data_IF_116807358245
#
_entry.id   IF_116807358245
#
_cell.length_a   1.000
_cell.length_b   1.000
_cell.length_c   1.000
_cell.angle_alpha   90.00
_cell.angle_beta   90.00
_cell.angle_gamma   90.00
#
_symmetry.space_group_name_H-M   'P 1'
#
loop_
_entity.id
_entity.type
_entity.pdbx_description
1 polymer ?
#
# COMPACT_ATOMS: atom_id res chain seq x y z
N UNK A 1 30.08 45.66 9.91
CA UNK A 1 29.51 44.47 10.49
C UNK A 1 28.60 43.79 10.07
N UNK A 2 28.36 42.43 9.14
CA UNK A 2 27.48 41.90 8.26
C UNK A 2 26.67 40.67 8.90
N UNK A 3 25.66 40.67 9.52
CA UNK A 3 24.68 39.70 10.29
C UNK A 3 24.85 38.68 9.62
N UNK A 4 24.97 37.12 9.68
CA UNK A 4 24.81 36.23 9.18
C UNK A 4 23.05 36.02 9.73
N UNK A 5 22.32 36.26 8.56
CA UNK A 5 20.88 35.25 8.26
C UNK A 5 21.17 33.97 8.05
N UNK A 6 21.58 33.13 9.08
CA UNK A 6 21.29 31.74 8.89
C UNK A 6 19.60 31.40 8.61
N UNK A 7 19.58 31.25 7.45
CA UNK A 7 18.45 30.73 7.10
C UNK A 7 18.64 29.08 6.94
N UNK A 8 17.87 28.89 8.59
CA UNK A 8 17.65 27.87 8.84
C UNK A 8 16.12 27.30 7.68
N UNK A 9 16.61 26.12 6.66
CA UNK A 9 16.25 25.61 6.28
C UNK A 9 15.19 24.26 7.13
N UNK A 10 14.09 24.75 7.28
CA UNK A 10 13.07 23.93 7.74
C UNK A 10 13.24 23.08 6.49
N UNK A 11 13.91 21.69 6.54
CA UNK A 11 13.26 20.35 6.31
C UNK A 11 12.15 20.42 6.15
N UNK A 12 11.36 20.54 4.98
CA UNK A 12 10.15 19.83 4.58
C UNK A 12 9.74 18.07 5.08
N UNK A 13 8.72 18.13 5.94
CA UNK A 13 9.03 16.41 6.58
C UNK A 13 8.53 16.13 5.47
N UNK A 14 9.50 14.66 5.13
CA UNK A 14 9.52 14.08 3.66
C UNK A 14 7.86 13.51 3.62
N UNK A 15 7.32 13.79 2.79
CA UNK A 15 5.73 13.68 2.23
C UNK A 15 5.62 12.04 2.96
N UNK A 16 4.51 11.99 3.77
CA UNK A 16 3.85 10.39 4.30
C UNK A 16 3.53 9.53 3.00
N UNK A 17 5.22 9.22 2.96
CA UNK A 17 5.23 8.07 1.92
C UNK A 17 4.33 7.08 2.53
N UNK A 18 3.72 6.63 1.46
CA UNK A 18 2.59 5.96 1.38
C UNK A 18 2.74 4.47 1.27
N UNK A 19 2.91 4.05 2.70
CA UNK A 19 3.45 2.26 2.89
C UNK A 19 2.36 1.55 2.22
N UNK A 20 3.41 1.53 0.81
CA UNK A 20 2.66 0.25 -0.09
C UNK A 20 3.21 -0.89 -0.14
N UNK A 21 2.07 -1.50 0.52
CA UNK A 21 2.21 -2.93 0.71
C UNK A 21 2.42 -3.91 -0.52
N UNK A 22 3.66 -4.59 -0.56
CA UNK A 22 4.09 -5.56 -1.99
C UNK A 22 2.96 -6.71 -2.39
N UNK A 23 2.17 -6.31 -2.42
CA UNK A 23 1.43 -7.47 -3.33
C UNK A 23 1.52 -7.73 -4.17
N UNK A 24 2.05 -6.93 -5.48
CA UNK A 24 2.86 -7.70 -6.51
C UNK A 24 3.53 -8.40 -6.65
N UNK A 25 4.79 -8.31 -5.81
CA UNK A 25 6.28 -9.75 -5.53
C UNK A 25 5.05 -11.16 -4.69
N UNK A 26 4.13 -10.58 -4.14
CA UNK A 26 3.94 -11.76 -3.63
C UNK A 26 2.67 -12.33 -4.79
N UNK A 27 2.43 -11.77 -5.71
CA UNK A 27 1.66 -12.77 -6.47
C UNK A 27 2.31 -13.22 -7.48
N UNK A 28 3.29 -12.60 -8.07
CA UNK A 28 4.31 -12.68 -8.71
C UNK A 28 4.91 -14.44 -7.69
N UNK A 29 5.03 -14.70 -6.64
CA UNK A 29 5.54 -15.39 -6.53
C UNK A 29 4.57 -16.89 -5.62
N UNK A 30 2.85 -16.74 -5.72
CA UNK A 30 2.44 -17.42 -5.92
C UNK A 30 2.11 -18.13 -7.22
N UNK A 31 1.52 -17.16 -8.25
CA UNK A 31 1.74 -17.66 -9.55
C UNK A 31 3.07 -18.48 -10.26
N UNK A 32 4.15 -18.54 -9.26
CA UNK A 32 5.16 -19.11 -10.03
C UNK A 32 5.25 -20.71 -9.22
N UNK A 33 4.68 -20.34 -7.55
CA UNK A 33 4.58 -21.82 -7.09
C UNK A 33 3.27 -22.89 -7.71
N UNK A 34 2.10 -22.35 -7.73
CA UNK A 34 1.33 -22.57 -8.79
C UNK A 34 1.51 -23.19 -10.17
N UNK A 35 2.68 -22.61 -10.93
CA UNK A 35 3.00 -23.20 -12.04
C UNK A 35 3.97 -24.17 -12.06
N UNK A 36 4.80 -24.42 -10.93
CA UNK A 36 5.62 -25.52 -10.35
C UNK A 36 5.18 -26.90 -10.15
N UNK A 37 3.62 -26.51 -9.47
CA UNK A 37 3.19 -27.40 -8.85
C UNK A 37 2.09 -28.21 -9.41
N UNK A 38 1.50 -27.37 -10.42
CA UNK A 38 0.69 -27.93 -11.78
C UNK A 38 1.66 -29.10 -12.47
N UNK A 39 2.73 -28.35 -12.99
CA UNK A 39 4.30 -29.43 -13.65
C UNK A 39 4.13 -30.39 -12.71
N UNK A 40 5.01 -30.01 -11.39
CA UNK A 40 4.84 -31.57 -10.55
C UNK A 40 3.60 -33.00 -10.86
N UNK A 41 2.46 -32.44 -11.16
CA UNK A 41 1.30 -33.00 -10.84
C UNK A 41 1.05 -33.84 -12.11
N UNK A 42 1.41 -32.88 -13.11
CA UNK A 42 1.58 -33.54 -14.61
C UNK A 42 2.37 -34.49 -14.61
N UNK A 43 3.65 -34.78 -13.86
CA UNK A 43 4.82 -35.70 -13.92
C UNK A 43 4.65 -36.82 -12.70
N UNK A 44 3.30 -36.55 -12.27
CA UNK A 44 3.14 -37.76 -10.94
C UNK A 44 2.56 -38.57 -11.70
N UNK A 45 3.17 -40.28 -11.40
CA UNK A 45 2.35 -41.49 -11.50
C UNK A 45 1.20 -41.58 -10.80
N UNK A 46 0.06 -42.49 -11.31
CA UNK A 46 -1.39 -42.72 -10.61
C UNK A 46 -1.11 -44.00 -10.39
N UNK A 47 0.25 -44.71 -10.61
CA UNK A 47 0.33 -46.20 -10.33
C UNK A 47 0.24 -46.67 -9.22
N UNK A 48 0.44 -46.18 -7.99
CA UNK A 48 0.70 -47.07 -6.75
C UNK A 48 -0.59 -46.10 -6.30
N UNK A 49 -0.65 -46.63 -4.81
CA UNK A 49 -1.80 -46.04 -3.90
C UNK A 49 -1.19 -44.56 -3.08
N UNK A 50 0.59 -44.68 -3.09
CA UNK A 50 1.01 -43.47 -2.36
C UNK A 50 0.76 -42.60 -3.40
N UNK A 51 1.24 -42.79 -4.50
CA UNK A 51 1.13 -41.74 -5.98
C UNK A 51 -0.30 -41.22 -5.94
N UNK A 52 -0.95 -41.92 -5.89
CA UNK A 52 -2.55 -41.45 -5.32
C UNK A 52 -2.58 -40.15 -4.61
N UNK A 53 -2.26 -40.65 -3.39
CA UNK A 53 -2.38 -39.91 -2.06
C UNK A 53 -1.73 -38.90 -2.22
N UNK A 54 -0.25 -38.71 -2.72
CA UNK A 54 0.39 -37.13 -3.35
C UNK A 54 -0.28 -36.75 -3.89
N UNK A 55 -0.98 -37.19 -4.95
CA UNK A 55 -1.61 -36.38 -5.90
C UNK A 55 -2.74 -35.48 -5.14
N UNK A 56 -3.21 -36.30 -4.45
CA UNK A 56 -4.59 -35.87 -4.02
C UNK A 56 -3.98 -34.46 -3.26
N UNK A 57 -3.00 -34.91 -2.28
CA UNK A 57 -2.55 -33.32 -1.24
C UNK A 57 -1.93 -32.71 -2.10
N UNK A 58 -1.44 -32.82 -3.16
CA UNK A 58 -0.62 -31.60 -3.96
C UNK A 58 -2.07 -30.94 -4.74
N UNK A 59 -3.00 -31.64 -5.27
CA UNK A 59 -3.83 -31.10 -5.72
C UNK A 59 -4.81 -30.07 -5.07
N UNK A 60 -4.94 -29.93 -3.48
CA UNK A 60 -5.93 -29.53 -3.01
C UNK A 60 -4.32 -27.98 -1.97
N UNK A 61 -3.33 -28.77 -2.21
CA UNK A 61 -2.10 -27.55 -1.89
C UNK A 61 -2.28 -26.48 -3.13
N UNK A 62 -2.43 -27.09 -4.22
CA UNK A 62 -2.57 -26.35 -5.41
C UNK A 62 -3.85 -25.32 -5.61
N UNK A 63 -4.88 -25.91 -5.00
CA UNK A 63 -6.48 -25.19 -4.99
C UNK A 63 -5.99 -24.34 -4.03
N UNK A 64 -5.52 -24.51 -2.76
CA UNK A 64 -5.31 -23.60 -1.95
C UNK A 64 -4.60 -22.21 -2.54
N UNK A 65 -2.92 -22.95 -3.29
CA UNK A 65 -2.53 -21.49 -4.01
C UNK A 65 -3.34 -20.50 -4.76
N UNK A 66 -3.93 -21.23 -5.42
CA UNK A 66 -5.08 -20.39 -6.72
C UNK A 66 -5.68 -19.35 -5.76
N UNK A 67 -6.49 -19.89 -4.98
CA UNK A 67 -7.61 -19.04 -3.80
C UNK A 67 -6.47 -18.07 -3.35
N UNK A 68 -5.79 -18.30 -2.17
CA UNK A 68 -4.41 -17.13 -2.01
C UNK A 68 -4.26 -16.37 -3.36
N UNK A 69 -3.36 -16.94 -4.52
CA UNK A 69 -3.37 -15.85 -5.52
C UNK A 69 -4.58 -15.09 -6.22
N UNK A 70 -5.56 -15.36 -6.04
CA UNK A 70 -6.66 -14.67 -6.55
C UNK A 70 -7.27 -13.57 -5.48
N UNK A 71 -6.98 -13.80 -4.08
CA UNK A 71 -7.16 -13.06 -2.98
C UNK A 71 -5.72 -11.51 -3.12
N UNK A 72 -4.34 -11.99 -3.72
CA UNK A 72 -3.49 -11.34 -3.51
C UNK A 72 -3.57 -10.15 -4.70
N UNK A 73 -4.33 -10.87 -6.10
CA UNK A 73 -4.58 -10.06 -6.74
C UNK A 73 -5.70 -9.26 -6.68
N UNK A 74 -6.89 -9.44 -6.23
CA UNK A 74 -7.75 -8.70 -5.91
C UNK A 74 -7.38 -7.41 -4.82
N UNK A 75 -6.32 -7.75 -4.05
CA UNK A 75 -5.77 -6.58 -3.35
C UNK A 75 -5.19 -5.93 -3.97
N UNK A 76 -4.23 -6.67 -4.88
CA UNK A 76 -3.53 -5.62 -5.64
C UNK A 76 -3.99 -4.72 -6.49
N UNK A 77 -5.40 -5.16 -7.10
CA UNK A 77 -6.24 -4.13 -8.03
C UNK A 77 -6.56 -3.25 -7.61
N UNK A 78 -7.40 -3.18 -5.74
CA UNK A 78 -7.84 -2.42 -5.19
C UNK A 78 -6.54 -1.23 -4.92
N UNK A 79 -5.31 -1.58 -4.63
CA UNK A 79 -4.31 -0.74 -4.06
C UNK A 79 -4.08 0.34 -5.42
N UNK A 80 -3.97 -0.45 -6.53
CA UNK A 80 -4.40 0.37 -7.47
C UNK A 80 -5.35 1.51 -8.17
N UNK A 81 -6.37 1.14 -7.61
CA UNK A 81 -7.88 1.45 -8.24
C UNK A 81 -7.62 2.83 -7.08
N UNK A 82 -7.07 2.43 -5.51
CA UNK A 82 -7.40 3.69 -4.34
C UNK A 82 -5.77 4.53 -4.74
N UNK A 83 -4.65 4.12 -5.36
CA UNK A 83 -3.73 4.76 -5.76
C UNK A 83 -3.99 5.74 -6.71
N UNK A 84 -4.91 5.53 -7.37
CA UNK A 84 -5.82 6.45 -8.88
C UNK A 84 -6.62 7.31 -8.22
N UNK A 85 -7.53 6.94 -7.42
CA UNK A 85 -8.23 7.53 -6.37
C UNK A 85 -7.66 8.95 -6.20
N UNK A 86 -6.43 8.59 -4.78
CA UNK A 86 -5.63 9.64 -4.18
C UNK A 86 -4.97 10.83 -5.21
N UNK A 87 -4.45 9.84 -6.99
CA UNK A 87 -3.88 11.26 -7.56
C UNK A 87 -5.10 11.86 -8.17
N UNK A 88 -6.24 11.67 -8.59
CA UNK A 88 -7.41 12.38 -8.58
C UNK A 88 -8.05 13.19 -7.77
N UNK A 89 -8.14 12.72 -6.16
CA UNK A 89 -8.27 13.96 -5.69
C UNK A 89 -7.11 14.67 -4.75
N UNK A 90 -5.85 14.55 -5.79
CA UNK A 90 -4.69 15.23 -5.05
C UNK A 90 -4.59 16.94 -4.64
N UNK A 91 -5.21 17.43 -5.26
CA UNK A 91 -5.51 18.82 -4.26
C UNK A 91 -5.85 18.80 -3.10
N UNK A 92 -7.54 18.08 -2.93
CA UNK A 92 -8.12 17.79 -1.49
C UNK A 92 -7.04 17.15 -0.52
N UNK A 93 -6.87 16.63 -1.33
CA UNK A 93 -5.34 15.18 -0.10
C UNK A 93 -4.37 16.39 0.47
N UNK A 94 -3.92 16.98 -0.22
CA UNK A 94 -2.89 18.27 -0.20
C UNK A 94 -3.25 19.30 0.77
N UNK A 95 -4.63 19.60 0.49
CA UNK A 95 -5.56 20.43 1.26
C UNK A 95 -5.80 20.16 2.72
N UNK A 96 -6.44 18.97 2.53
CA UNK A 96 -6.57 17.64 3.65
C UNK A 96 -5.09 17.68 4.69
N UNK A 97 -4.34 17.63 4.51
CA UNK A 97 -2.43 16.99 4.86
C UNK A 97 -2.47 18.26 5.33
N UNK A 98 -2.09 19.86 4.69
CA UNK A 98 -1.58 21.13 5.01
C UNK A 98 -2.95 21.42 6.33
N UNK A 99 -3.82 21.39 6.38
CA UNK A 99 -4.67 21.55 7.54
C UNK A 99 -4.56 20.93 8.91
N UNK A 100 -4.62 19.36 8.42
CA UNK A 100 -3.94 19.06 9.48
C UNK A 100 -2.96 18.65 10.20
N UNK A 101 -1.59 19.08 9.39
CA UNK A 101 -0.41 19.44 9.53
C UNK A 101 -0.56 21.12 10.52
N UNK A 102 -1.49 21.67 10.37
CA UNK A 102 -1.41 22.70 10.73
C UNK A 102 -2.21 22.92 12.35
N UNK A 103 -3.28 22.08 12.24
CA UNK A 103 -3.83 21.69 13.12
C UNK A 103 -2.54 20.87 15.00
N UNK A 104 -2.49 19.94 14.25
CA UNK A 104 -1.06 19.33 14.78
C UNK A 104 -0.11 20.11 15.44
N UNK A 105 0.48 21.11 14.31
CA UNK A 105 1.23 22.21 14.96
C UNK A 105 0.48 23.29 16.45
N UNK A 106 -0.70 23.79 15.98
CA UNK A 106 -1.13 24.21 16.96
C UNK A 106 -1.29 23.74 18.40
N UNK A 107 -1.99 22.19 18.29
CA UNK A 107 -2.19 21.37 19.27
C UNK A 107 -0.70 20.98 20.09
N UNK A 108 0.57 21.18 19.44
CA UNK A 108 1.22 21.12 20.22
C UNK A 108 2.11 22.24 20.74
N UNK A 109 1.53 23.54 20.50
CA UNK A 109 2.04 24.52 21.13
C UNK A 109 0.89 24.99 22.23
N UNK A 110 -0.02 24.07 22.21
CA UNK A 110 -1.06 24.30 23.54
C UNK A 110 -0.82 23.31 24.63
N UNK A 111 -0.77 22.37 23.81
CA UNK A 111 -0.31 20.72 24.67
C UNK A 111 0.69 21.56 25.82
N UNK A 112 1.37 21.99 25.76
CA UNK A 112 2.74 22.47 26.64
C UNK A 112 1.80 23.41 27.76
N UNK A 113 0.76 24.69 27.45
CA UNK A 113 -0.29 25.26 28.39
C UNK A 113 -0.80 24.03 29.21
N UNK A 114 -0.88 23.25 28.48
CA UNK A 114 -2.13 21.62 29.40
C UNK A 114 -1.24 21.28 30.33
N UNK A 115 -0.40 20.70 30.17
CA UNK A 115 0.51 19.90 30.76
C UNK A 115 0.80 20.61 32.30
N UNK A 116 1.21 21.50 32.82
CA UNK A 116 1.09 22.82 33.32
C UNK A 116 -0.37 22.95 33.94
N UNK A 117 -1.52 22.33 33.42
CA UNK A 117 -2.68 23.16 34.16
C UNK A 117 -3.04 21.74 35.33
N UNK A 118 -3.65 22.36 35.94
CA UNK A 118 -4.59 21.26 37.02
C UNK A 118 -6.26 20.59 36.44
N UNK A 119 -6.42 21.24 35.06
CA UNK A 119 -7.65 20.96 34.96
C UNK A 119 -7.33 19.79 34.10
N UNK A 120 -8.03 18.50 34.73
CA UNK A 120 -7.78 16.49 34.47
C UNK A 120 -9.31 16.51 33.33
N UNK A 121 -10.22 17.48 33.12
CA UNK A 121 -10.86 17.05 32.13
C UNK A 121 -10.41 17.63 30.41
N UNK A 122 -9.79 19.20 30.82
CA UNK A 122 -8.97 19.61 29.59
C UNK A 122 -7.67 18.90 29.13
N UNK A 123 -7.23 17.65 29.90
CA UNK A 123 -5.70 16.96 29.74
C UNK A 123 -7.00 15.44 29.09
N UNK A 124 -7.77 15.61 29.76
CA UNK A 124 -8.21 13.91 28.83
C UNK A 124 -8.87 14.54 27.09
N UNK A 125 -9.40 16.02 27.25
CA UNK A 125 -10.14 16.30 25.87
C UNK A 125 -8.59 16.24 24.67
N UNK A 126 -7.66 17.08 25.82
CA UNK A 126 -6.33 17.04 24.51
C UNK A 126 -5.76 15.64 24.44
N UNK A 127 -5.39 14.71 25.15
CA UNK A 127 -5.33 13.16 24.68
C UNK A 127 -6.09 12.85 23.68
N UNK A 128 -7.59 13.00 24.06
CA UNK A 128 -8.54 12.27 23.05
C UNK A 128 -8.24 13.33 21.54
N UNK A 129 -8.00 14.15 21.73
CA UNK A 129 -7.84 15.36 20.26
C UNK A 129 -6.16 14.60 19.60
N UNK A 130 -5.20 14.11 20.71
CA UNK A 130 -4.21 13.92 20.07
C UNK A 130 -4.36 12.46 19.51
N UNK A 131 -4.98 11.76 19.56
CA UNK A 131 -5.44 9.84 18.91
C UNK A 131 -6.08 10.79 17.69
N UNK A 132 -7.20 11.89 18.27
CA UNK A 132 -7.64 11.87 16.53
C UNK A 132 -6.92 12.22 16.06
N UNK A 133 -6.06 13.42 15.51
CA UNK A 133 -4.84 14.02 15.10
C UNK A 133 -3.93 12.46 14.46
N UNK A 134 -3.49 11.60 15.22
CA UNK A 134 -2.89 10.99 15.06
C UNK A 134 -3.39 9.65 13.38
N UNK A 135 -5.09 9.25 14.12
CA UNK A 135 -5.73 8.55 13.51
C UNK A 135 -6.44 9.01 11.85
N UNK A 136 -6.12 10.48 12.00
CA UNK A 136 -6.30 10.95 10.77
C UNK A 136 -5.21 11.23 9.72
N UNK A 137 -3.70 11.37 10.38
CA UNK A 137 -2.70 11.00 9.56
C UNK A 137 -2.36 9.48 9.49
N UNK A 138 -2.59 9.02 10.35
CA UNK A 138 -2.63 7.24 9.98
C UNK A 138 -3.39 6.92 8.40
N UNK A 139 -5.07 7.54 8.82
CA UNK A 139 -5.59 7.55 7.27
C UNK A 139 -5.01 8.16 6.41
N UNK A 140 -4.33 9.21 6.58
CA UNK A 140 -3.79 9.78 5.20
C UNK A 140 -2.67 9.05 4.27
N UNK A 141 -1.99 8.42 5.39
CA UNK A 141 -0.76 7.41 4.80
C UNK A 141 -1.60 5.92 4.47
N UNK A 142 -2.44 5.83 4.72
CA UNK A 142 -2.95 4.30 4.44
C UNK A 142 -3.98 4.77 3.25
N UNK A 143 -4.37 5.74 3.09
CA UNK A 143 -5.42 6.19 1.80
C UNK A 143 -5.38 5.35 0.48
N UNK A 144 -4.40 4.93 0.46
CA UNK A 144 -3.50 4.24 -1.19
C UNK A 144 -4.24 2.68 -0.50
N UNK A 145 -4.39 2.46 0.60
CA UNK A 145 -4.81 1.17 0.76
C UNK A 145 -6.51 1.03 0.44
N UNK A 146 -7.82 2.23 1.03
CA UNK A 146 -8.90 2.35 1.02
C UNK A 146 -9.58 3.03 -0.09
N UNK A 147 -10.50 1.79 -0.71
CA UNK A 147 -11.26 2.21 -1.82
C UNK A 147 -11.34 3.55 -2.84
N UNK A 148 -11.79 4.25 -1.82
CA UNK A 148 -11.79 5.70 -2.34
C UNK A 148 -11.13 6.75 -1.14
N UNK A 149 -10.60 8.44 -1.31
CA UNK A 149 -10.31 9.01 -0.40
C UNK A 149 -11.20 10.06 -0.21
N UNK A 150 -11.15 9.91 0.92
CA UNK A 150 -12.38 11.16 1.89
C UNK A 150 -11.90 12.04 2.02
N UNK A 151 -11.80 13.47 2.50
CA UNK A 151 -12.00 14.28 2.62
C UNK A 151 -12.43 14.53 3.96
N UNK A 152 -11.90 14.83 5.69
CA UNK A 152 -12.56 14.63 6.20
C UNK A 152 -12.88 16.09 6.86
N UNK A 153 -12.37 16.88 6.63
CA UNK A 153 -12.95 18.39 6.17
C UNK A 153 -13.59 18.73 5.71
N UNK A 154 -14.21 18.16 4.77
CA UNK A 154 -15.40 18.88 3.74
C UNK A 154 -16.74 18.17 4.32
N UNK A 155 -17.25 19.33 4.30
CA UNK A 155 -19.00 19.43 5.16
C UNK A 155 -18.53 19.23 6.93
N UNK A 156 -17.79 19.16 7.63
CA UNK A 156 -17.69 19.18 8.85
C UNK A 156 -16.87 20.90 9.56
N UNK A 157 -17.31 21.05 10.31
CA UNK A 157 -17.19 22.24 11.53
C UNK A 157 -15.68 20.88 12.76
N UNK A 158 -15.04 20.69 12.02
CA UNK A 158 -14.49 19.90 12.97
C UNK A 158 -13.71 20.32 14.17
N UNK A 159 -13.74 21.36 14.39
CA UNK A 159 -13.27 22.16 15.28
C UNK A 159 -13.60 23.51 16.11
N UNK A 160 -14.02 23.30 16.88
CA UNK A 160 -13.37 24.54 18.22
C UNK A 160 -11.95 23.96 18.59
N UNK A 161 -11.09 25.02 18.36
CA UNK A 161 -9.94 24.70 18.72
C UNK A 161 -9.41 25.34 19.67
N UNK A 162 -10.06 25.75 20.41
CA UNK A 162 -9.78 26.48 22.05
C UNK A 162 -10.11 25.43 23.12
N UNK A 163 -11.58 24.94 22.83
CA UNK A 163 -11.56 23.85 23.87
C UNK A 163 -11.38 22.24 23.49
N UNK A 164 -10.57 22.10 22.73
CA UNK A 164 -10.94 20.46 22.27
C UNK A 164 -11.69 20.12 21.73
N UNK A 165 -12.91 21.34 22.05
CA UNK A 165 -14.24 20.47 21.20
C UNK A 165 -14.32 20.22 19.95
N UNK A 166 -14.22 18.73 19.71
CA UNK A 166 -14.86 17.98 18.52
C UNK A 166 -15.95 17.31 18.27
N UNK A 167 -16.57 17.47 17.32
CA UNK A 167 -17.73 16.48 16.76
C UNK A 167 -17.24 15.64 15.40
N UNK A 168 -16.25 14.74 15.70
CA UNK A 168 -15.94 13.40 14.44
C UNK A 168 -17.14 13.03 14.03
N UNK A 169 -17.76 12.96 12.93
CA UNK A 169 -18.70 12.36 11.93
C UNK A 169 -18.47 10.83 12.29
N UNK A 170 -19.43 10.25 12.25
CA UNK A 170 -19.71 8.59 12.02
C UNK A 170 -18.56 8.03 11.41
N UNK A 171 -18.63 8.63 9.68
CA UNK A 171 -17.97 8.19 9.01
C UNK A 171 -16.23 8.42 8.57
N UNK A 172 -16.04 9.66 9.60
CA UNK A 172 -14.55 10.08 10.01
C UNK A 172 -14.04 8.19 11.04
N UNK A 173 -14.82 8.46 11.95
CA UNK A 173 -14.57 7.11 12.82
C UNK A 173 -14.37 5.84 12.28
N UNK A 174 -15.47 5.91 11.16
CA UNK A 174 -15.49 4.58 10.57
C UNK A 174 -13.86 4.23 9.79
N UNK A 175 -13.72 5.72 9.01
CA UNK A 175 -12.47 5.58 8.23
C UNK A 175 -11.39 5.38 9.00
N UNK A 176 -10.95 6.15 10.08
CA UNK A 176 -9.82 5.66 11.27
C UNK A 176 -9.72 4.35 11.74
N UNK A 177 -10.80 3.79 11.98
CA UNK A 177 -10.59 2.20 12.60
C UNK A 177 -10.27 1.34 11.64
N UNK A 178 -10.44 1.82 10.46
CA UNK A 178 -10.20 0.85 9.02
C UNK A 178 -8.92 1.22 8.83
N UNK A 179 -8.55 2.03 8.81
CA UNK A 179 -6.59 2.68 8.95
C UNK A 179 -5.61 1.48 9.88
N UNK A 180 -6.59 2.25 11.30
CA UNK A 180 -6.33 1.29 12.54
C UNK A 180 -6.00 -0.34 12.02
N UNK A 181 -7.01 -0.86 11.77
CA UNK A 181 -7.15 -2.02 11.34
C UNK A 181 -5.61 -2.86 9.69
N UNK A 182 -5.72 -1.73 9.42
CA UNK A 182 -4.68 -1.85 8.01
C UNK A 182 -3.44 -1.74 8.75
N UNK A 183 -3.21 -0.98 9.63
CA UNK A 183 -2.00 -0.86 10.67
C UNK A 183 -1.40 -2.16 11.47
N UNK A 184 -2.75 -2.37 12.17
CA UNK A 184 -2.40 -3.42 13.01
C UNK A 184 -1.93 -4.89 12.12
N UNK A 185 -2.71 -5.35 11.08
CA UNK A 185 -2.28 -6.26 9.82
C UNK A 185 -1.23 -6.26 9.62
N UNK A 186 -0.85 -5.00 9.17
CA UNK A 186 0.59 -4.58 8.62
C UNK A 186 2.13 -4.82 9.84
N UNK A 187 1.58 -4.67 11.06
CA UNK A 187 2.28 -5.13 11.98
C UNK A 187 2.54 -6.08 12.59
N UNK A 188 1.84 -6.87 11.88
CA UNK A 188 1.71 -8.67 12.54
C UNK A 188 0.82 -8.33 13.67
N UNK A 189 0.42 -7.55 14.56
CA UNK A 189 -0.13 -7.76 15.86
C UNK A 189 -1.63 -8.52 16.26
N UNK A 190 -2.34 -8.70 15.18
CA UNK A 190 -3.67 -9.53 14.94
C UNK A 190 -3.70 -10.98 14.88
N UNK A 191 -4.40 -11.96 15.08
CA UNK A 191 -4.82 -12.43 14.16
C UNK A 191 -6.48 -11.90 13.77
N UNK A 192 -6.42 -11.89 12.44
CA UNK A 192 -7.67 -11.93 11.51
C UNK A 192 -8.52 -11.76 12.28
N UNK A 193 -9.77 -11.23 12.98
CA UNK A 193 -10.88 -12.20 13.53
C UNK A 193 -11.97 -12.23 12.32
N UNK A 194 -12.39 -13.61 12.55
CA UNK A 194 -13.47 -14.02 12.04
C UNK A 194 -14.54 -13.20 12.06
N UNK A 195 -14.39 -12.02 12.77
CA UNK A 195 -15.63 -11.35 13.91
C UNK A 195 -15.37 -10.25 12.70
N UNK A 196 -14.85 -9.81 11.54
CA UNK A 196 -15.31 -9.27 10.30
C UNK A 196 -16.01 -8.83 9.93
N UNK A 197 -17.19 -9.13 10.68
CA UNK A 197 -18.53 -9.17 9.80
C UNK A 197 -19.50 -7.40 9.66
N UNK A 198 -18.79 -6.32 10.39
CA UNK A 198 -19.45 -5.17 10.33
C UNK A 198 -18.03 -4.36 9.46
N UNK A 199 -17.12 -5.02 8.46
CA UNK A 199 -16.28 -4.48 7.78
C UNK A 199 -16.41 -4.46 6.41
N UNK A 200 -16.58 -3.46 5.62
CA UNK A 200 -16.59 -3.89 3.93
C UNK A 200 -15.92 -4.85 3.33
N UNK A 201 -16.71 -5.55 2.19
CA UNK A 201 -15.69 -6.84 1.31
C UNK A 201 -14.26 -6.43 1.49
N UNK A 202 -14.18 -5.09 0.49
CA UNK A 202 -12.65 -4.75 0.00
C UNK A 202 -11.29 -4.42 1.15
N UNK A 203 -12.02 -4.20 2.61
CA UNK A 203 -11.47 -4.24 3.65
C UNK A 203 -10.80 -5.34 4.07
N UNK A 204 -11.60 -6.67 3.82
CA UNK A 204 -12.05 -7.81 4.44
C UNK A 204 -10.72 -8.80 3.45
N UNK A 205 -10.61 -8.73 1.79
CA UNK A 205 -9.70 -8.64 1.80
C UNK A 205 -8.54 -8.51 1.08
N UNK A 206 -8.63 -6.53 1.48
CA UNK A 206 -7.15 -6.15 1.57
C UNK A 206 -6.96 -7.10 2.56
N UNK A 207 -6.93 -7.30 4.13
CA UNK A 207 -6.85 -7.49 5.28
C UNK A 207 -6.14 -9.25 5.00
N UNK A 208 -7.18 -10.09 4.64
CA UNK A 208 -6.48 -11.61 3.74
C UNK A 208 -5.71 -11.23 2.78
N UNK A 209 -5.09 -10.67 2.17
CA UNK A 209 -4.34 -10.45 1.30
C UNK A 209 -2.77 -9.86 1.98
N UNK A 210 -2.80 -9.58 2.84
CA UNK A 210 -1.83 -8.88 3.77
C UNK A 210 -1.30 -10.26 4.79
N UNK A 211 -1.66 -10.55 4.86
CA UNK A 211 -1.73 -12.17 5.97
C UNK A 211 -0.84 -12.86 5.16
N UNK A 212 -1.79 -13.50 4.16
CA UNK A 212 -1.12 -14.41 2.79
C UNK A 212 0.24 -13.63 2.72
N UNK A 213 0.31 -12.39 2.29
CA UNK A 213 1.61 -11.89 1.58
C UNK A 213 2.66 -11.66 2.88
N UNK A 214 2.76 -11.36 4.50
CA UNK A 214 3.46 -11.92 5.36
C UNK A 214 3.98 -13.26 5.63
N UNK A 215 2.89 -13.97 5.24
CA UNK A 215 3.96 -15.65 5.07
C UNK A 215 4.53 -15.87 3.86
N UNK A 216 4.87 -14.86 3.12
CA UNK A 216 5.51 -15.16 1.82
C UNK A 216 6.75 -14.52 1.60
N UNK A 217 6.62 -12.92 2.10
CA UNK A 217 7.62 -12.08 2.46
C UNK A 217 8.58 -12.33 2.86
N UNK A 218 9.12 -13.61 3.77
CA UNK A 218 10.55 -14.72 4.49
C UNK A 218 10.95 -14.76 3.32
N UNK A 219 9.65 -15.87 2.86
CA UNK A 219 10.33 -16.67 1.44
C UNK A 219 10.84 -16.04 0.22
N UNK A 220 10.70 -14.64 0.22
CA UNK A 220 11.11 -14.10 -0.97
C UNK A 220 12.14 -12.91 -0.52
N UNK A 221 12.43 -12.76 0.83
CA UNK A 221 14.35 -12.44 1.43
C UNK A 221 15.12 -13.33 1.20
N UNK A 222 14.74 -14.72 1.29
CA UNK A 222 15.79 -15.80 1.49
C UNK A 222 16.14 -16.02 -0.22
N UNK A 223 15.41 -15.66 -0.89
CA UNK A 223 15.69 -15.38 -2.69
C UNK A 223 16.31 -14.91 -2.96
N UNK A 224 16.75 -13.48 -1.95
CA UNK A 224 17.64 -12.31 -2.68
C UNK A 224 18.60 -12.77 -1.74
N UNK A 225 19.03 -13.70 -0.47
CA UNK A 225 20.20 -13.61 0.27
C UNK A 225 21.02 -14.82 -0.54
N UNK A 226 20.17 -15.50 -1.31
CA UNK A 226 21.11 -16.33 -1.62
C UNK A 226 21.55 -16.14 -3.06
N UNK A 227 21.93 -15.33 -3.58
CA UNK A 227 22.06 -14.15 -4.39
C UNK A 227 23.66 -13.57 -3.66
N UNK A 228 24.43 -13.84 -3.74
CA UNK A 228 25.99 -13.26 -3.21
C UNK A 228 26.88 -14.18 -4.09
N UNK A 229 27.79 -13.54 -4.11
CA UNK A 229 28.43 -12.84 -5.82
C UNK A 229 29.05 -14.41 -6.75
N UNK A 230 28.39 -14.21 -8.06
CA UNK A 230 29.17 -15.48 -8.22
C UNK A 230 30.88 -14.52 -9.19
N UNK A 231 31.66 -14.86 -8.20
CA UNK A 231 33.22 -14.62 -8.56
C UNK A 231 33.74 -16.15 -8.87
N UNK A 232 33.18 -16.59 -10.34
CA UNK A 232 34.13 -17.45 -11.44
C UNK A 232 33.84 -17.53 -12.76
N UNK A 233 34.36 -17.02 -13.37
CA UNK A 233 34.54 -16.93 -14.76
C UNK A 233 33.38 -17.27 -15.71
N UNK A 234 32.44 -16.57 -16.20
CA UNK A 234 31.61 -16.94 -17.08
C UNK A 234 32.20 -16.56 -18.40
N UNK A 235 32.29 -17.67 -19.39
CA UNK A 235 33.22 -17.54 -20.59
C UNK A 235 31.81 -16.40 -21.20
N UNK A 236 32.31 -15.52 -21.86
CA UNK A 236 32.11 -14.40 -22.69
C UNK A 236 31.78 -15.25 -24.42
N UNK A 237 29.99 -15.84 -24.52
CA UNK A 237 29.81 -16.06 -25.48
C UNK A 237 28.62 -15.68 -25.63
N UNK A 238 28.23 -15.39 -27.13
CA UNK A 238 27.43 -14.70 -27.47
C UNK A 238 25.86 -13.52 -27.14
N UNK A 239 26.60 -12.31 -27.43
CA UNK A 239 25.61 -11.41 -27.83
C UNK A 239 25.28 -12.00 -28.56
N UNK A 240 23.61 -12.18 -29.15
CA UNK A 240 23.09 -12.10 -30.73
C UNK A 240 23.10 -10.80 -30.92
N UNK A 241 23.65 -9.44 -31.12
CA UNK A 241 23.41 -8.19 -32.03
C UNK A 241 22.95 -8.79 -32.88
N UNK A 242 21.52 -8.21 -33.00
CA UNK A 242 20.69 -7.49 -34.04
C UNK A 242 20.52 -7.94 -35.25
N UNK A 243 19.76 -8.41 -36.21
CA UNK A 243 19.78 -7.82 -37.64
C UNK A 243 17.99 -7.98 -37.54
N UNK A 244 17.31 -6.62 -38.33
CA UNK A 244 16.91 -6.11 -39.51
C UNK A 244 17.47 -4.77 -39.76
N UNK A 245 18.57 -3.98 -40.70
CA UNK A 245 18.55 -2.89 -40.68
C UNK A 245 17.90 -2.88 -41.84
N UNK A 246 16.59 -1.95 -42.31
CA UNK A 246 16.23 -1.40 -43.67
C UNK A 246 17.06 0.11 -43.55
N UNK A 247 17.74 0.61 -43.65
CA UNK A 247 17.81 1.79 -44.36
C UNK A 247 18.88 2.11 -45.62
N UNK A 248 18.39 2.69 -46.64
CA UNK A 248 18.78 3.64 -47.89
C UNK A 248 17.35 3.68 -48.87
N UNK A 249 17.15 5.02 -49.35
CA UNK A 249 17.69 6.23 -49.71
C UNK A 249 16.15 7.45 -49.79
N UNK A 250 16.31 8.52 -49.52
CA UNK A 250 15.64 9.53 -49.51
C UNK A 250 15.41 9.79 -51.12
N UNK A 251 14.43 10.21 -51.16
CA UNK A 251 13.77 11.61 -52.42
C UNK A 251 13.44 11.59 -53.83
N UNK A 252 12.76 11.42 -54.50
CA UNK A 252 12.19 11.77 -55.50
C UNK A 252 10.41 11.91 -55.21
N UNK A 253 9.83 12.77 -55.93
CA UNK A 253 8.52 13.36 -56.15
C UNK A 253 7.44 12.04 -56.33
N UNK A 254 6.19 12.42 -55.82
CA UNK A 254 5.08 12.10 -56.43
C UNK A 254 3.89 13.21 -55.61
N UNK A 255 3.74 14.29 -55.65
CA UNK A 255 2.55 15.10 -55.82
C UNK A 255 1.16 14.15 -55.69
N UNK A 256 -0.46 14.46 -55.00
CA UNK A 256 -1.12 14.64 -55.27
C UNK A 256 -1.91 14.72 -53.70
N UNK A 257 -2.31 15.94 -54.03
CA UNK A 257 -3.50 16.41 -53.02
C UNK A 257 -4.61 15.39 -52.04
N UNK A 258 -4.92 16.46 -51.11
CA UNK A 258 -6.55 16.03 -50.66
C UNK A 258 -6.97 14.41 -50.57
N UNK A 259 -7.39 14.88 -48.91
CA UNK A 259 -9.04 14.46 -48.44
C UNK A 259 -9.16 14.39 -47.09
N UNK A 260 -9.64 15.81 -46.23
CA UNK A 260 -10.22 15.58 -45.26
C UNK A 260 -11.52 14.82 -45.52
N UNK A 261 -11.98 14.05 -45.27
CA UNK A 261 -13.66 13.58 -44.93
C UNK A 261 -13.49 12.98 -43.58
#
# INVERSE_FOLDING_TARGET
>A
MRGDQSTVAERNPKSTESLVYPFGRCAQYLRGSCRSRTRYLSRLGTSSQEERERVVIEQERLDQEQEQLATVHEAAALQVRSTMSKKRCRTTYASDENRLNQLHKRYLLRRKEIEDSEDLDLKARADAYATLLEGLRLYMTLAVHLKSYHSFFKGSTLLDQENFKFEVSTRTRLIISQAEAIKRAIDGKDPVPDELTSYPEELKVYLRAIRICRDIIPKLKYKDADEKPMDSKRPQSQRLSRGVAITRKPAADLGVDDIFE
#
